data_IF_399141960222
#
_entry.id   IF_399141960222
#
_cell.length_a   1.000
_cell.length_b   1.000
_cell.length_c   1.000
_cell.angle_alpha   90.00
_cell.angle_beta   90.00
_cell.angle_gamma   90.00
#
_symmetry.space_group_name_H-M   'P 1'
#
loop_
_entity.id
_entity.type
_entity.pdbx_description
1 polymer ?
#
# COMPACT_ATOMS: atom_id res chain seq x y z
N UNK A 1 30.84 -0.81 -1.05
CA UNK A 1 30.12 -0.96 -3.06
C UNK A 1 29.44 -1.98 -2.79
N UNK A 2 29.49 -2.90 -2.80
CA UNK A 2 28.78 -4.45 -2.33
C UNK A 2 27.50 -4.59 -2.21
N UNK A 3 26.90 -3.32 -1.42
CA UNK A 3 25.36 -2.86 -0.40
C UNK A 3 25.06 -2.03 -1.50
N UNK A 4 25.41 -0.81 -2.24
CA UNK A 4 25.11 0.13 -2.31
C UNK A 4 24.82 -0.64 -4.05
N UNK A 5 25.40 -1.11 -4.78
CA UNK A 5 24.88 -1.70 -5.92
C UNK A 5 23.96 -2.75 -5.92
N UNK A 6 23.43 -3.69 -4.50
CA UNK A 6 22.77 -4.79 -4.33
C UNK A 6 20.91 -3.55 -4.07
N UNK A 7 21.37 -2.12 -3.53
CA UNK A 7 20.10 -1.27 -3.70
C UNK A 7 19.56 -0.62 -4.66
N UNK A 8 20.81 -0.78 -5.47
CA UNK A 8 20.46 -0.02 -6.55
C UNK A 8 19.62 -0.86 -7.59
N UNK A 9 19.98 -2.25 -7.75
CA UNK A 9 19.58 -3.09 -8.12
C UNK A 9 18.07 -3.01 -8.36
N UNK A 10 17.93 -3.22 -6.71
CA UNK A 10 16.53 -3.67 -6.06
C UNK A 10 15.74 -2.24 -6.11
N UNK A 11 15.89 -1.53 -5.81
CA UNK A 11 15.02 -0.12 -6.29
C UNK A 11 14.75 0.06 -7.73
N UNK A 12 16.00 0.25 -8.90
CA UNK A 12 15.74 0.00 -10.46
C UNK A 12 14.72 -1.28 -10.33
N UNK A 13 14.30 -2.29 -10.13
CA UNK A 13 13.56 -3.65 -10.55
C UNK A 13 12.45 -3.32 -9.94
N UNK A 14 12.22 -2.19 -9.02
CA UNK A 14 11.01 -2.16 -8.62
C UNK A 14 10.28 -0.76 -9.04
N UNK A 15 11.19 -0.12 -9.85
CA UNK A 15 10.71 0.85 -11.02
C UNK A 15 10.21 0.52 -12.40
N UNK A 16 11.02 -0.74 -12.37
CA UNK A 16 10.49 -1.67 -14.06
C UNK A 16 9.06 -2.15 -13.83
N UNK A 17 9.02 -2.66 -12.66
CA UNK A 17 7.70 -3.45 -12.03
C UNK A 17 6.54 -3.18 -12.14
N UNK A 18 6.61 -1.87 -11.96
CA UNK A 18 5.41 -0.93 -11.94
C UNK A 18 5.17 -0.41 -10.52
N UNK A 19 4.13 0.52 -10.24
CA UNK A 19 3.38 1.08 -8.96
C UNK A 19 2.95 -0.22 -8.51
N UNK A 20 2.72 -1.27 -7.83
CA UNK A 20 1.83 -2.29 -6.35
C UNK A 20 0.67 -1.74 -5.92
N UNK A 21 -0.11 -1.79 -6.19
CA UNK A 21 -1.32 -1.43 -5.23
C UNK A 21 -2.34 -2.37 -4.34
N UNK A 22 -3.26 -2.05 -3.59
CA UNK A 22 -4.07 -2.93 -3.05
C UNK A 22 -5.21 -2.74 -4.15
N UNK A 23 -5.74 -3.83 -5.01
CA UNK A 23 -7.36 -3.67 -5.68
C UNK A 23 -8.27 -4.68 -4.83
N UNK A 24 -9.58 -3.83 -4.60
CA UNK A 24 -10.73 -4.46 -4.17
C UNK A 24 -11.77 -3.82 -3.96
N UNK A 25 -12.73 -4.54 -3.69
CA UNK A 25 -14.39 -3.95 -3.49
C UNK A 25 -15.06 -4.46 -2.37
N UNK A 26 -15.36 -3.65 -1.34
CA UNK A 26 -16.02 -4.78 -0.21
C UNK A 26 -15.18 -5.09 1.17
N UNK A 27 -15.45 -5.65 2.01
CA UNK A 27 -14.57 -6.11 3.33
C UNK A 27 -12.96 -6.74 2.90
N UNK A 28 -13.06 -7.77 1.89
CA UNK A 28 -11.31 -8.51 2.20
C UNK A 28 -10.93 -7.68 0.74
N UNK A 29 -9.82 -6.65 1.69
CA UNK A 29 -9.11 -5.72 0.44
C UNK A 29 -7.72 -6.31 0.87
N UNK A 30 -7.11 -6.89 0.59
CA UNK A 30 -6.00 -7.89 0.42
C UNK A 30 -4.89 -8.12 -0.81
N UNK A 31 -5.78 -8.42 -1.78
CA UNK A 31 -5.44 -8.74 -3.31
C UNK A 31 -4.32 -7.21 -3.34
N UNK A 32 -3.46 -7.24 -4.28
CA UNK A 32 -2.23 -6.96 -4.70
C UNK A 32 -2.49 -6.73 -6.03
N UNK A 33 -2.12 -5.80 -7.30
CA UNK A 33 -1.92 -6.10 -8.05
C UNK A 33 -0.69 -4.90 -8.55
N UNK A 34 0.07 -4.87 -10.10
CA UNK A 34 0.82 -4.34 -10.39
C UNK A 34 -0.39 -3.18 -11.11
N UNK A 35 0.10 -1.73 -11.34
CA UNK A 35 -0.79 -1.00 -12.17
C UNK A 35 -0.19 -0.91 -13.48
N UNK A 36 -1.77 -1.18 -14.13
CA UNK A 36 -1.38 -1.00 -15.75
C UNK A 36 -1.25 0.25 -16.21
N UNK A 37 -0.19 0.48 -17.52
CA UNK A 37 0.36 1.37 -17.96
C UNK A 37 -0.88 2.55 -17.40
N UNK A 38 -0.21 3.87 -17.51
CA UNK A 38 -0.88 4.87 -17.05
C UNK A 38 -1.21 5.50 -15.57
N UNK A 39 -1.51 4.22 -15.15
CA UNK A 39 -1.89 4.15 -13.70
C UNK A 39 -0.68 4.85 -12.56
N UNK A 40 -0.22 5.64 -12.19
CA UNK A 40 0.16 6.28 -11.24
C UNK A 40 0.35 6.50 -10.04
N UNK A 41 -0.91 6.46 -9.54
CA UNK A 41 -1.28 6.18 -8.19
C UNK A 41 -2.36 5.12 -7.84
N UNK A 42 -1.61 4.72 -6.32
CA UNK A 42 -2.60 4.17 -5.70
C UNK A 42 -3.95 4.80 -5.07
N UNK A 43 -4.95 4.37 -4.99
CA UNK A 43 -6.04 5.17 -4.59
C UNK A 43 -7.32 4.31 -3.55
N UNK A 44 -7.60 4.87 -2.80
CA UNK A 44 -8.88 4.60 -1.95
C UNK A 44 -9.94 5.42 -1.79
N UNK A 45 -11.25 4.74 -1.91
CA UNK A 45 -12.21 5.49 -1.70
C UNK A 45 -13.42 4.76 -0.97
N UNK A 46 -13.88 5.54 0.17
CA UNK A 46 -15.48 4.44 0.80
C UNK A 46 -16.79 5.59 0.31
N UNK A 47 -17.47 4.19 -0.10
CA UNK A 47 -18.73 4.68 -0.93
C UNK A 47 -19.98 3.75 -0.11
N UNK A 48 -21.02 4.31 0.67
CA UNK A 48 -21.99 3.83 1.75
C UNK A 48 -21.78 2.58 2.50
N UNK A 49 -20.14 2.94 3.07
CA UNK A 49 -19.53 2.35 3.75
C UNK A 49 -18.65 0.91 3.64
N UNK A 50 -18.73 1.28 2.00
CA UNK A 50 -17.78 0.14 1.11
C UNK A 50 -16.25 0.36 0.65
N UNK A 51 -15.46 -0.13 1.29
CA UNK A 51 -14.01 0.27 0.67
C UNK A 51 -13.84 -0.22 -0.22
N UNK A 52 -13.04 0.48 -1.57
CA UNK A 52 -13.26 0.27 -3.16
C UNK A 52 -11.85 0.91 -3.22
N UNK A 53 -10.66 0.01 -3.09
CA UNK A 53 -9.20 0.38 -3.80
C UNK A 53 -8.99 0.07 -5.37
N UNK A 54 -7.76 0.93 -5.55
CA UNK A 54 -7.69 0.77 -7.08
C UNK A 54 -6.44 1.33 -7.19
N UNK A 55 -5.99 1.25 -8.75
CA UNK A 55 -5.19 2.05 -9.41
C UNK A 55 -5.56 3.12 -9.92
N UNK A 56 -5.40 4.37 -10.16
CA UNK A 56 -5.92 5.77 -10.72
C UNK A 56 -4.57 6.34 -11.46
N UNK A 57 -5.02 6.91 -12.33
CA UNK A 57 -4.14 7.97 -13.04
C UNK A 57 -4.04 9.38 -11.96
N UNK A 58 -3.36 9.87 -11.89
CA UNK A 58 -3.19 10.84 -10.97
C UNK A 58 -4.35 12.66 -11.47
N UNK A 59 -4.56 12.54 -12.75
CA UNK A 59 -6.00 13.10 -12.86
C UNK A 59 -7.22 12.86 -12.80
N UNK A 60 -7.10 11.75 -12.12
CA UNK A 60 -8.60 11.33 -11.65
C UNK A 60 -7.91 11.20 -9.99
N UNK A 61 -7.44 11.81 -9.77
CA UNK A 61 -7.20 11.91 -7.98
C UNK A 61 -7.73 12.97 -7.06
N UNK A 62 -9.45 12.63 -7.62
CA UNK A 62 -10.02 14.01 -7.37
C UNK A 62 -10.96 13.54 -5.68
N UNK A 63 -11.55 14.54 -4.73
CA UNK A 63 -11.83 14.27 -3.36
C UNK A 63 -12.85 13.86 -4.22
N UNK A 64 -13.60 13.36 -3.27
CA UNK A 64 -13.08 12.04 -2.03
C UNK A 64 -12.44 11.25 -2.33
N UNK A 65 -11.92 10.55 -3.57
CA UNK A 65 -10.75 9.66 -3.38
C UNK A 65 -9.46 10.13 -2.67
N UNK A 66 -8.85 9.14 -1.94
CA UNK A 66 -7.53 9.33 -1.43
C UNK A 66 -6.12 8.90 -2.50
N UNK A 67 -5.14 9.78 -2.66
CA UNK A 67 -4.35 8.49 -3.36
C UNK A 67 -2.62 8.97 -2.71
N UNK A 68 -1.75 8.20 -3.48
CA UNK A 68 -0.44 8.15 -3.08
C UNK A 68 0.44 7.10 -3.94
N UNK A 69 1.45 7.73 -4.23
CA UNK A 69 2.48 7.04 -4.99
C UNK A 69 4.03 5.87 -4.85
N UNK A 70 3.72 5.30 -3.55
CA UNK A 70 4.43 4.29 -3.07
C UNK A 70 3.54 3.13 -3.16
N UNK A 71 4.55 2.04 -3.58
CA UNK A 71 3.95 0.90 -3.48
C UNK A 71 3.41 0.41 -2.09
N UNK A 72 1.96 -0.16 -2.44
CA UNK A 72 0.68 -0.59 -1.42
C UNK A 72 0.45 0.29 -0.39
N UNK A 73 0.58 1.57 -0.85
CA UNK A 73 0.77 3.07 0.29
C UNK A 73 -1.01 2.86 0.45
N UNK A 74 -2.20 2.73 -0.28
CA UNK A 74 -3.47 2.81 -0.03
C UNK A 74 -3.84 1.54 0.99
N UNK A 75 -2.98 0.70 1.22
CA UNK A 75 -2.96 0.07 2.45
C UNK A 75 -3.96 -0.92 2.92
N UNK A 76 -3.29 -2.24 3.59
CA UNK A 76 -4.51 -3.24 3.51
C UNK A 76 -5.61 -2.89 4.78
N UNK A 77 -6.72 -3.53 4.33
CA UNK A 77 -7.83 -3.42 5.36
C UNK A 77 -7.01 -3.75 6.68
N UNK A 78 -7.28 -2.69 7.70
CA UNK A 78 -6.75 -2.97 9.30
C UNK A 78 -6.85 -4.37 9.74
N UNK A 79 -5.75 -5.24 10.08
CA UNK A 79 -6.22 -6.44 10.30
C UNK A 79 -6.85 -6.28 12.17
N UNK A 80 -7.93 -7.13 12.52
CA UNK A 80 -8.07 -7.20 13.81
C UNK A 80 -7.42 -6.99 14.80
N UNK A 81 -8.10 -6.07 16.19
CA UNK A 81 -7.55 -5.61 17.09
C UNK A 81 -6.37 -6.42 17.93
N UNK A 82 -6.20 -7.51 17.75
CA UNK A 82 -5.20 -8.66 18.50
C UNK A 82 -3.40 -8.16 17.58
N UNK A 83 -3.67 -8.14 16.15
CA UNK A 83 -2.08 -7.34 15.82
C UNK A 83 -1.69 -6.05 15.97
N UNK A 84 -2.41 -5.35 16.45
CA UNK A 84 -2.47 -3.97 16.88
C UNK A 84 -1.98 -4.13 18.02
N UNK A 85 -2.52 -5.46 19.27
CA UNK A 85 -2.08 -5.61 20.81
C UNK A 85 -0.87 -6.49 20.84
N UNK A 86 -0.78 -7.55 19.63
CA UNK A 86 1.03 -7.65 19.52
C UNK A 86 1.70 -7.02 19.44
N UNK A 87 1.67 -5.70 18.49
CA UNK A 87 2.75 -5.08 17.95
C UNK A 87 2.84 -4.34 19.39
N UNK A 88 1.99 -3.50 19.71
CA UNK A 88 2.45 -2.53 20.84
C UNK A 88 3.15 -3.33 22.04
N UNK A 89 3.06 -4.65 22.25
CA UNK A 89 3.35 -5.66 23.31
C UNK A 89 4.54 -5.72 23.30
N UNK A 90 5.14 -6.15 21.94
CA UNK A 90 6.60 -6.04 21.12
C UNK A 90 7.53 -4.93 21.53
N UNK A 91 6.75 -3.45 20.64
CA UNK A 91 7.30 -2.54 20.98
C UNK A 91 7.86 -1.95 22.86
N UNK A 92 7.11 -2.80 23.76
CA UNK A 92 7.27 -2.29 25.04
C UNK A 92 8.19 -3.03 25.32
N UNK A 93 7.68 -4.71 25.37
CA UNK A 93 9.50 -5.69 25.69
C UNK A 93 10.40 -4.92 24.99
N UNK A 94 10.91 -4.47 24.10
CA UNK A 94 11.62 -3.91 23.29
C UNK A 94 12.36 -2.58 23.94
N UNK A 95 11.72 -1.70 24.80
CA UNK A 95 12.17 -0.65 25.36
C UNK A 95 12.38 -0.84 26.90
N UNK A 96 11.83 -1.94 27.48
CA UNK A 96 12.01 -2.78 28.78
C UNK A 96 13.43 -3.90 28.76
N UNK A 97 14.02 -3.94 27.21
CA UNK A 97 15.22 -5.02 27.04
C UNK A 97 16.59 -3.75 27.04
#
# INVERSE_FOLDING_TARGET
>A
MHLCGVLVLLTTLSAALGLRCYVCSGAKCNNTETCPPFSDRCASAEVEGIVVKSCLANSLCISPVSCCDQDLCNGAEPTGPGLMLLLLSSALFTLFL
#
